data_IF_989600771493
#
_entry.id   IF_989600771493
#
_cell.length_a   1.000
_cell.length_b   1.000
_cell.length_c   1.000
_cell.angle_alpha   90.00
_cell.angle_beta   90.00
_cell.angle_gamma   90.00
#
_symmetry.space_group_name_H-M   'P 1'
#
loop_
_entity.id
_entity.type
_entity.pdbx_description
1 polymer ?
#
# COMPACT_ATOMS: atom_id res chain seq x y z
N UNK A 1 14.72 -14.17 20.50
CA UNK A 1 15.54 -13.15 20.99
C UNK A 1 15.34 -11.92 19.55
N UNK A 2 14.70 -11.03 19.92
CA UNK A 2 14.66 -9.84 18.65
C UNK A 2 16.00 -9.30 18.56
N UNK A 3 16.54 -9.33 17.46
CA UNK A 3 17.95 -8.61 17.33
C UNK A 3 17.76 -7.33 17.09
N UNK A 4 18.34 -6.01 17.63
CA UNK A 4 18.57 -4.81 17.80
C UNK A 4 19.14 -4.66 17.02
N UNK A 5 18.62 -4.04 16.01
CA UNK A 5 18.97 -3.79 14.55
C UNK A 5 19.79 -1.98 15.14
N UNK A 6 20.65 -2.22 14.89
CA UNK A 6 21.90 -0.52 15.29
C UNK A 6 21.48 -0.28 13.90
N UNK A 7 20.68 0.66 14.14
CA UNK A 7 20.49 2.13 12.70
C UNK A 7 21.84 2.96 12.51
N UNK A 8 22.60 2.64 13.28
CA UNK A 8 24.28 3.72 12.78
C UNK A 8 24.74 3.11 11.65
N UNK A 9 24.88 1.56 11.64
CA UNK A 9 25.86 1.54 10.52
C UNK A 9 24.88 1.20 8.90
N UNK A 10 23.84 1.12 9.15
CA UNK A 10 22.75 1.01 7.88
C UNK A 10 23.03 1.80 6.95
N UNK A 11 23.57 1.78 5.51
CA UNK A 11 23.60 2.44 4.82
C UNK A 11 21.71 3.26 4.66
N UNK A 12 21.56 4.43 4.06
CA UNK A 12 20.19 4.85 3.77
C UNK A 12 19.27 3.76 2.46
N UNK A 13 20.63 3.08 1.60
CA UNK A 13 19.59 2.58 0.36
C UNK A 13 19.28 1.16 1.10
N UNK A 14 20.29 0.43 2.17
CA UNK A 14 19.98 -1.06 3.01
C UNK A 14 18.41 -0.49 3.71
N UNK A 15 18.68 0.78 4.10
CA UNK A 15 17.39 1.11 5.21
C UNK A 15 16.19 0.42 4.08
N UNK A 16 16.22 1.20 3.17
CA UNK A 16 15.56 1.28 1.93
C UNK A 16 15.10 -0.28 1.71
N UNK A 17 15.99 -0.35 1.02
CA UNK A 17 15.80 -2.05 0.31
C UNK A 17 14.87 -2.91 1.54
N UNK A 18 15.51 -2.69 2.86
CA UNK A 18 14.32 -3.75 3.91
C UNK A 18 13.00 -3.01 4.43
N UNK A 19 13.32 -1.66 3.89
CA UNK A 19 11.26 -1.19 4.06
C UNK A 19 10.71 -1.50 2.73
N UNK A 20 11.82 -1.38 1.60
CA UNK A 20 10.65 -2.43 0.23
C UNK A 20 10.62 -3.54 0.42
N UNK A 21 11.46 -4.57 1.37
CA UNK A 21 11.22 -6.12 1.07
C UNK A 21 10.34 -6.26 2.47
N UNK A 22 9.96 -5.37 3.43
CA UNK A 22 9.37 -5.62 4.36
C UNK A 22 7.40 -5.18 3.78
N UNK A 23 8.02 -4.66 2.59
CA UNK A 23 6.79 -3.80 2.64
C UNK A 23 6.04 -5.04 1.11
N UNK A 24 6.83 -5.75 0.01
CA UNK A 24 6.96 -6.57 -0.70
C UNK A 24 6.28 -7.48 0.18
N UNK A 25 6.95 -7.93 1.41
CA UNK A 25 6.53 -9.11 2.29
C UNK A 25 4.90 -9.73 2.63
N UNK A 26 4.64 -8.03 2.64
CA UNK A 26 3.58 -7.35 4.01
C UNK A 26 2.14 -7.02 2.50
N UNK A 27 2.83 -7.07 0.90
CA UNK A 27 1.91 -7.38 -0.12
C UNK A 27 1.81 -8.94 -0.30
N UNK A 28 2.80 -9.71 -0.41
CA UNK A 28 2.62 -11.40 -1.07
C UNK A 28 2.01 -12.19 0.45
N UNK A 29 2.29 -11.72 1.38
CA UNK A 29 1.72 -12.41 2.69
C UNK A 29 -0.20 -12.18 2.39
N UNK A 30 -1.19 -12.84 2.03
CA UNK A 30 -2.27 -12.83 1.84
C UNK A 30 -2.64 -12.83 3.56
N UNK A 31 -3.69 -11.68 3.81
CA UNK A 31 -3.98 -10.87 5.29
C UNK A 31 -3.17 -10.91 6.41
N UNK A 32 -2.48 -9.66 6.53
CA UNK A 32 -2.14 -9.36 7.50
C UNK A 32 -3.21 -9.86 8.90
N UNK A 33 -2.10 -10.51 9.62
CA UNK A 33 -2.78 -11.28 10.73
C UNK A 33 -3.30 -10.53 11.59
N UNK A 34 -3.74 -9.64 11.58
CA UNK A 34 -4.42 -8.03 12.33
C UNK A 34 -5.86 -8.18 11.93
N UNK A 35 -6.14 -8.29 10.83
CA UNK A 35 -7.77 -8.64 10.47
C UNK A 35 -8.84 -9.54 10.59
N UNK A 36 -9.56 -9.13 11.67
CA UNK A 36 -10.54 -10.70 11.72
C UNK A 36 -11.40 -10.86 10.85
N UNK A 37 -11.58 -10.46 9.26
CA UNK A 37 -11.97 -11.36 8.28
C UNK A 37 -11.25 -10.54 6.90
N UNK A 38 -11.45 -11.64 6.04
CA UNK A 38 -10.90 -11.04 4.89
C UNK A 38 -12.22 -9.77 4.23
N UNK A 39 -12.99 -9.72 4.90
CA UNK A 39 -13.21 -8.43 4.06
C UNK A 39 -12.90 -7.07 4.69
N UNK A 40 -12.19 -7.00 6.29
CA UNK A 40 -11.80 -6.06 6.61
C UNK A 40 -10.48 -5.66 6.44
N UNK A 41 -9.62 -6.72 6.05
CA UNK A 41 -8.25 -6.98 5.31
C UNK A 41 -8.52 -6.06 3.90
N UNK A 42 -9.24 -6.32 2.82
CA UNK A 42 -9.98 -5.70 1.80
C UNK A 42 -10.23 -4.28 1.75
N UNK A 43 -10.92 -3.41 3.14
CA UNK A 43 -11.35 -3.01 3.30
C UNK A 43 -10.05 -1.64 3.46
N UNK A 44 -9.12 -2.31 4.54
CA UNK A 44 -8.35 -1.44 4.88
C UNK A 44 -7.19 -1.14 3.80
N UNK A 45 -7.16 -2.29 2.93
CA UNK A 45 -6.61 -1.96 1.68
C UNK A 45 -6.72 -0.66 0.63
N UNK A 46 -8.17 -0.98 0.86
CA UNK A 46 -8.64 -0.11 -0.31
C UNK A 46 -8.78 1.91 0.12
N UNK A 47 -8.77 1.68 1.88
CA UNK A 47 -8.19 2.67 2.51
C UNK A 47 -6.81 3.32 2.26
N UNK A 48 -6.01 2.42 2.54
CA UNK A 48 -4.63 2.89 2.52
C UNK A 48 -4.08 3.33 0.88
N UNK A 49 -4.69 2.87 0.05
CA UNK A 49 -4.84 2.91 -1.54
C UNK A 49 -4.94 4.48 -1.75
N UNK A 50 -6.50 4.74 -0.98
CA UNK A 50 -7.14 6.29 -0.94
C UNK A 50 -6.08 6.96 -0.40
N UNK A 51 -5.38 6.42 0.49
CA UNK A 51 -4.41 8.02 1.35
C UNK A 51 -3.09 7.97 0.47
N UNK A 52 -2.78 6.95 -0.09
CA UNK A 52 -1.45 7.14 -1.06
C UNK A 52 -1.88 7.73 -2.76
N UNK A 53 -3.06 7.92 -2.67
CA UNK A 53 -3.86 8.39 -3.97
C UNK A 53 -4.01 10.11 -3.38
N UNK A 54 -4.57 10.23 -2.36
CA UNK A 54 -4.29 11.20 -2.10
C UNK A 54 -3.08 12.36 -1.64
N UNK A 55 -2.08 11.47 -1.22
CA UNK A 55 -0.83 11.75 -1.14
C UNK A 55 -0.28 12.08 -2.66
N UNK A 56 -0.30 11.49 -3.93
CA UNK A 56 -0.02 11.78 -5.01
C UNK A 56 -1.09 13.13 -5.39
N UNK A 57 -1.88 13.13 -4.97
CA UNK A 57 -2.90 14.52 -5.49
C UNK A 57 -2.53 15.71 -4.74
N UNK A 58 -1.72 15.52 -3.40
CA UNK A 58 -1.38 16.73 -2.94
C UNK A 58 0.26 17.03 -2.82
N UNK A 59 1.07 15.83 -3.48
CA UNK A 59 1.86 16.90 -4.40
C UNK A 59 1.94 17.13 -5.80
N UNK A 60 1.02 17.76 -6.37
CA UNK A 60 0.80 18.70 -7.24
C UNK A 60 1.06 19.82 -7.34
N UNK A 61 2.13 20.08 -7.11
CA UNK A 61 2.79 21.30 -6.88
C UNK A 61 3.00 21.84 -8.69
N UNK A 62 2.48 22.98 -9.14
CA UNK A 62 2.19 23.73 -10.77
C UNK A 62 3.84 23.08 -10.78
N UNK A 63 4.25 22.95 -12.22
CA UNK A 63 5.64 23.20 -12.13
C UNK A 63 6.60 21.88 -12.88
N UNK A 64 6.19 20.70 -12.75
CA UNK A 64 6.96 19.42 -13.26
C UNK A 64 6.74 19.18 -14.31
N UNK A 65 7.73 18.07 -15.56
CA UNK A 65 7.25 17.44 -16.85
C UNK A 65 6.93 16.19 -16.10
N UNK A 66 6.59 15.95 -14.45
CA UNK A 66 6.29 14.29 -14.00
C UNK A 66 4.29 14.58 -14.25
N UNK A 67 3.61 15.27 -15.19
CA UNK A 67 2.61 15.51 -15.14
C UNK A 67 1.44 13.83 -16.04
N UNK A 68 2.54 13.44 -16.73
CA UNK A 68 1.89 12.19 -17.51
C UNK A 68 2.21 10.95 -16.64
N UNK A 69 3.65 10.71 -16.23
CA UNK A 69 3.51 9.49 -15.34
C UNK A 69 3.05 9.76 -13.79
N UNK A 70 2.42 10.93 -13.25
CA UNK A 70 1.77 10.92 -12.51
C UNK A 70 0.27 10.33 -12.58
N UNK A 71 -0.36 10.42 -13.65
CA UNK A 71 -1.76 10.26 -14.21
C UNK A 71 -1.67 8.69 -14.09
N UNK A 72 -0.81 7.95 -14.88
CA UNK A 72 -0.87 6.47 -15.10
C UNK A 72 -0.52 6.38 -13.79
N UNK A 73 0.26 6.38 -12.74
CA UNK A 73 -0.10 6.09 -11.43
C UNK A 73 -1.19 6.21 -10.76
N UNK A 74 -1.96 7.49 -10.51
CA UNK A 74 -3.35 7.93 -10.07
C UNK A 74 -4.01 6.65 -10.82
N UNK A 75 -4.37 6.67 -12.16
CA UNK A 75 -4.94 5.28 -13.06
C UNK A 75 -4.48 3.87 -12.20
N UNK A 76 -4.01 3.82 -11.87
CA UNK A 76 -3.32 2.12 -11.32
C UNK A 76 -3.75 2.44 -9.92
N UNK A 77 -3.47 3.43 -9.54
CA UNK A 77 -4.16 3.34 -7.97
C UNK A 77 -5.83 3.26 -7.65
N UNK A 78 -6.14 4.16 -8.64
CA UNK A 78 -7.73 3.84 -8.80
C UNK A 78 -8.19 2.33 -9.74
N UNK A 79 -7.60 1.95 -10.04
CA UNK A 79 -7.74 0.10 -10.47
C UNK A 79 -7.76 -0.78 -9.45
N UNK A 80 -6.68 -0.67 -8.49
CA UNK A 80 -6.43 -1.57 -7.31
C UNK A 80 -7.60 -1.00 -6.23
N UNK A 81 -7.78 0.22 -5.82
CA UNK A 81 -8.97 0.51 -5.11
C UNK A 81 -10.13 -0.16 -5.63
N UNK A 82 -10.92 -0.23 -6.77
CA UNK A 82 -11.79 -0.31 -7.13
C UNK A 82 -11.84 -2.00 -7.02
N UNK A 83 -10.69 -2.57 -7.69
CA UNK A 83 -10.58 -4.11 -7.08
C UNK A 83 -10.86 -4.86 -5.69
N UNK A 84 -10.17 -3.95 -4.57
CA UNK A 84 -10.59 -4.41 -3.38
C UNK A 84 -11.52 -3.85 -2.58
N UNK A 85 -12.28 -2.72 -2.63
CA UNK A 85 -13.77 -2.95 -2.96
C UNK A 85 -14.58 -3.99 -3.37
N UNK A 86 -14.25 -4.50 -4.42
CA UNK A 86 -15.47 -5.68 -5.00
C UNK A 86 -14.76 -6.64 -4.39
N UNK A 87 -13.60 -6.94 -3.46
CA UNK A 87 -13.42 -7.46 -2.95
C UNK A 87 -14.11 -7.96 -1.45
N UNK A 88 -13.62 -6.51 -1.39
CA UNK A 88 -14.55 -6.47 0.33
C UNK A 88 -16.39 -7.00 0.34
N UNK A 89 -16.72 -6.32 -0.64
CA UNK A 89 -18.12 -6.59 -0.84
C UNK A 89 -18.03 -8.14 -1.00
N UNK A 90 -17.21 -8.72 -2.28
CA UNK A 90 -17.85 -10.42 -2.06
C UNK A 90 -17.44 -10.94 -0.85
N UNK A 91 -16.34 -10.75 0.36
CA UNK A 91 -15.66 -11.24 1.15
C UNK A 91 -17.13 -10.90 2.22
N UNK A 92 -17.89 -9.85 1.95
CA UNK A 92 -19.28 -9.76 2.49
C UNK A 92 -20.09 -10.11 3.03
N UNK A 93 -19.96 -10.70 1.36
CA UNK A 93 -21.65 -12.06 0.77
C UNK A 93 -20.80 -13.28 1.47
N UNK A 94 -20.06 -13.45 1.42
CA UNK A 94 -19.69 -15.02 1.77
C UNK A 94 -19.35 -14.90 3.20
N UNK A 95 -19.39 -14.19 3.75
CA UNK A 95 -19.30 -14.24 5.74
C UNK A 95 -17.94 -14.31 6.03
N UNK A 96 -17.05 -14.11 4.77
CA UNK A 96 -15.62 -14.16 4.93
C UNK A 96 -14.88 -12.70 5.61
#
# INVERSE_FOLDING_TARGET
>A
MAEVLDLTRVSSDALRAELDRRKEAAKAKGRPMKYATKAEWAEARAVELRAQLAEVQTASQPGHVGLRKKTAQQELLLEEIAKFDRLAVSFRRKGQ
#
